data_IF_414380424304
#
_entry.id   IF_414380424304
#
_cell.length_a   1.000
_cell.length_b   1.000
_cell.length_c   1.000
_cell.angle_alpha   90.00
_cell.angle_beta   90.00
_cell.angle_gamma   90.00
#
_symmetry.space_group_name_H-M   'P 1'
#
loop_
_entity.id
_entity.type
_entity.pdbx_description
1 polymer ?
#
# COMPACT_ATOMS: atom_id res chain seq x y z
N UNK A 1 -18.42 0.85 14.10
CA UNK A 1 -17.91 1.83 14.75
C UNK A 1 -16.83 2.59 13.82
N UNK A 2 -16.93 4.06 13.62
CA UNK A 2 -16.42 4.58 12.95
C UNK A 2 -14.81 4.95 13.04
N UNK A 3 -14.04 5.19 14.12
CA UNK A 3 -12.63 4.74 14.36
C UNK A 3 -12.10 3.56 13.92
N UNK A 4 -13.18 2.34 14.54
CA UNK A 4 -12.81 1.01 13.62
C UNK A 4 -12.47 0.74 12.65
N UNK A 5 -13.46 1.12 11.60
CA UNK A 5 -13.12 1.46 10.35
C UNK A 5 -12.49 2.16 9.28
N UNK A 6 -12.09 3.27 10.30
CA UNK A 6 -11.15 4.52 10.05
C UNK A 6 -9.49 3.80 10.06
N UNK A 7 -9.53 3.01 11.20
CA UNK A 7 -8.26 2.44 11.04
C UNK A 7 -8.21 1.26 10.61
N UNK A 8 -9.01 -0.04 10.20
CA UNK A 8 -8.62 -0.50 9.23
C UNK A 8 -8.74 -0.58 7.57
N UNK A 9 -9.10 1.29 7.48
CA UNK A 9 -9.15 1.66 6.22
C UNK A 9 -7.60 2.30 6.11
N UNK A 10 -7.33 2.79 7.34
CA UNK A 10 -6.04 3.15 7.23
C UNK A 10 -5.08 2.28 6.67
N UNK A 11 -4.99 0.94 8.13
CA UNK A 11 -3.91 0.10 7.24
C UNK A 11 -4.26 -0.47 6.08
N UNK A 12 -5.21 -0.66 5.54
CA UNK A 12 -5.35 -1.73 4.05
C UNK A 12 -4.76 -0.45 3.36
N UNK A 13 -4.80 0.47 3.05
CA UNK A 13 -4.08 1.40 2.33
C UNK A 13 -3.08 1.61 2.86
N UNK A 14 -2.17 1.53 4.23
CA UNK A 14 -0.77 1.77 4.16
C UNK A 14 -0.09 0.61 3.61
N UNK A 15 -0.86 -0.54 3.30
CA UNK A 15 0.01 -2.01 3.20
C UNK A 15 -0.27 -2.19 1.49
N UNK A 16 -1.37 -1.90 0.78
CA UNK A 16 -1.28 -1.91 -0.12
C UNK A 16 -0.43 -0.80 -0.73
N UNK A 17 0.00 0.26 -0.42
CA UNK A 17 1.24 1.43 -1.15
C UNK A 17 2.32 0.58 -0.50
N UNK A 18 2.95 0.37 0.53
CA UNK A 18 3.79 -0.43 0.52
C UNK A 18 4.28 -1.60 -0.45
N UNK A 19 3.37 -2.45 -0.21
CA UNK A 19 3.59 -3.62 -1.24
C UNK A 19 3.42 -3.42 -2.70
N UNK A 20 3.06 -2.87 -3.04
CA UNK A 20 2.57 -2.29 -4.92
C UNK A 20 4.12 -1.59 -5.05
N UNK A 21 3.99 -0.35 -4.00
CA UNK A 21 5.60 0.04 -4.28
C UNK A 21 6.71 -0.96 -4.60
N UNK A 22 6.57 -1.61 -3.34
CA UNK A 22 7.83 -2.68 -3.04
C UNK A 22 7.40 -3.36 -4.65
N UNK A 23 6.92 -3.73 -4.97
CA UNK A 23 6.58 -4.44 -6.59
C UNK A 23 7.55 -3.81 -7.91
N UNK A 24 6.98 -2.24 -7.94
CA UNK A 24 7.13 -1.33 -8.94
C UNK A 24 8.73 -1.10 -8.80
N UNK A 25 9.16 -0.90 -7.40
CA UNK A 25 10.73 -0.60 -7.05
C UNK A 25 11.87 -1.39 -6.85
N UNK A 26 11.08 -2.32 -6.42
CA UNK A 26 11.99 -3.68 -6.15
C UNK A 26 11.92 -4.83 -7.62
N UNK A 27 10.94 -4.91 -7.41
CA UNK A 27 11.17 -6.05 -9.14
C UNK A 27 10.46 -5.58 -10.39
N UNK A 28 10.46 -4.72 -10.37
CA UNK A 28 10.71 -3.79 -11.82
C UNK A 28 9.03 -4.30 -12.40
N UNK A 29 7.97 -4.25 -11.81
CA UNK A 29 6.60 -4.99 -12.17
C UNK A 29 5.46 -4.05 -11.76
N UNK A 30 4.46 -3.79 -12.27
CA UNK A 30 3.41 -2.94 -11.97
C UNK A 30 2.03 -4.15 -12.08
N UNK A 31 1.53 -4.29 -10.82
CA UNK A 31 0.18 -4.97 -10.33
C UNK A 31 -0.92 -4.12 -10.53
N UNK A 32 -0.95 -2.78 -10.41
CA UNK A 32 -1.81 -1.76 -10.36
C UNK A 32 -1.78 -1.03 -11.31
N UNK A 33 -2.46 0.19 -12.04
CA UNK A 33 -2.12 0.85 -12.44
C UNK A 33 -1.78 2.48 -11.78
N UNK A 34 -1.24 3.14 -12.25
CA UNK A 34 -0.96 4.60 -11.58
C UNK A 34 -1.96 5.20 -11.31
N UNK A 35 -3.52 4.97 -12.12
CA UNK A 35 -4.36 5.47 -10.98
C UNK A 35 -4.61 5.13 -10.25
N UNK A 36 -4.56 3.78 -10.08
CA UNK A 36 -5.28 3.00 -8.76
C UNK A 36 -4.36 3.31 -7.50
N UNK A 37 -3.07 3.19 -7.90
CA UNK A 37 -2.08 3.80 -6.66
C UNK A 37 -2.46 4.97 -6.26
N UNK A 38 -2.71 5.66 -6.83
CA UNK A 38 -3.08 7.58 -7.12
C UNK A 38 -4.19 7.33 -5.97
N UNK A 39 -5.14 7.08 -6.45
CA UNK A 39 -6.39 7.38 -5.81
C UNK A 39 -6.25 6.30 -4.04
N UNK A 40 -5.43 5.24 -4.12
CA UNK A 40 -5.02 4.99 -2.69
C UNK A 40 -4.26 5.95 -2.00
N UNK A 41 -3.69 6.12 -2.47
CA UNK A 41 -2.49 7.06 -1.92
C UNK A 41 -3.10 9.14 -1.35
N UNK A 42 -4.09 9.39 -2.28
CA UNK A 42 -4.64 10.96 -2.25
C UNK A 42 -5.85 10.16 -0.94
N UNK A 43 -6.97 8.91 -0.70
CA UNK A 43 -7.18 8.69 0.36
C UNK A 43 -6.57 8.30 1.20
N UNK A 44 -5.50 7.70 1.83
CA UNK A 44 -4.77 7.90 2.56
C UNK A 44 -4.17 9.11 3.30
N UNK A 45 -3.69 9.86 2.41
CA UNK A 45 -3.55 10.67 3.09
C UNK A 45 -4.71 12.54 3.28
N UNK A 46 -5.89 11.74 2.98
CA UNK A 46 -7.09 12.48 3.86
C UNK A 46 -7.40 11.75 4.73
N UNK A 47 -7.35 10.60 4.88
CA UNK A 47 -7.41 9.85 6.54
C UNK A 47 -6.62 10.28 7.22
N UNK A 48 -5.57 10.07 7.09
CA UNK A 48 -4.57 10.56 8.06
C UNK A 48 -4.58 12.08 8.30
N UNK A 49 -4.82 13.09 7.82
CA UNK A 49 -4.86 14.46 8.12
C UNK A 49 -6.48 14.76 8.72
N UNK A 50 -7.45 13.85 8.54
CA UNK A 50 -9.09 13.64 8.95
C UNK A 50 -8.78 12.97 10.38
N UNK A 51 -8.05 11.75 10.65
CA UNK A 51 -7.96 11.44 11.83
C UNK A 51 -6.43 11.03 12.16
N UNK A 52 -5.38 11.90 12.79
CA UNK A 52 -4.71 12.03 13.13
C UNK A 52 -3.89 10.96 13.99
N UNK A 53 -4.81 10.69 15.54
CA UNK A 53 -4.61 10.42 16.38
C UNK A 53 -5.09 9.22 16.42
N UNK A 54 -5.99 8.62 15.10
CA UNK A 54 -6.28 7.07 14.56
C UNK A 54 -4.94 6.73 14.17
N UNK A 55 -4.44 7.60 12.74
CA UNK A 55 -3.47 7.22 11.74
C UNK A 55 -1.62 6.92 12.83
N UNK A 56 -1.96 8.01 14.54
CA UNK A 56 -0.56 7.51 15.04
C UNK A 56 -0.94 5.88 15.41
N UNK A 57 -1.84 5.50 16.13
CA UNK A 57 -1.80 4.12 15.99
C UNK A 57 -1.70 2.67 15.73
N UNK A 58 -2.14 3.20 14.67
CA UNK A 58 -2.01 2.07 13.69
C UNK A 58 -0.48 1.79 12.57
N UNK A 59 -0.58 0.55 12.29
CA UNK A 59 0.69 0.14 11.75
C UNK A 59 1.76 0.46 10.82
N UNK A 60 2.79 0.54 10.71
CA UNK A 60 3.15 1.43 9.84
C UNK A 60 3.42 3.03 9.77
N UNK A 61 2.94 3.43 11.34
CA UNK A 61 2.69 5.01 11.49
C UNK A 61 3.95 6.04 11.11
N UNK A 62 5.07 5.40 11.69
CA UNK A 62 6.14 6.28 11.54
C UNK A 62 6.28 6.24 9.81
N UNK A 63 6.15 4.90 9.07
CA UNK A 63 6.83 5.49 7.62
C UNK A 63 5.55 5.89 6.70
N UNK A 64 4.41 6.34 7.30
CA UNK A 64 3.74 7.21 6.67
C UNK A 64 3.68 8.49 7.43
N UNK A 65 4.36 8.88 8.43
CA UNK A 65 4.40 10.20 9.29
C UNK A 65 3.87 11.64 7.98
N UNK A 66 5.13 11.20 7.13
CA UNK A 66 4.90 13.02 6.61
C UNK A 66 4.83 12.31 4.66
N UNK A 67 4.16 11.56 4.77
CA UNK A 67 3.91 10.83 3.43
C UNK A 67 2.73 11.84 2.36
N UNK A 68 3.39 11.88 1.63
CA UNK A 68 2.02 12.35 0.66
C UNK A 68 1.75 11.68 -0.62
N UNK A 69 0.93 11.92 -1.40
CA UNK A 69 0.64 11.37 -2.67
C UNK A 69 1.80 11.35 -3.85
N UNK A 70 2.23 11.89 -3.91
CA UNK A 70 3.02 12.30 -5.10
C UNK A 70 3.96 11.33 -5.46
N UNK A 71 4.75 10.36 -4.49
CA UNK A 71 5.03 9.48 -4.72
C UNK A 71 5.81 8.26 -3.67
N UNK A 72 5.71 7.73 -3.97
CA UNK A 72 6.18 5.95 -2.88
C UNK A 72 7.57 5.62 -2.63
N UNK A 73 8.20 6.78 -3.42
CA UNK A 73 10.06 6.49 -3.31
C UNK A 73 10.40 6.19 -1.86
N UNK A 74 9.94 6.95 -0.78
CA UNK A 74 10.57 6.75 0.85
C UNK A 74 10.11 5.98 1.45
N UNK A 75 9.16 5.31 0.70
CA UNK A 75 8.30 3.77 1.66
C UNK A 75 9.60 2.65 2.27
N UNK A 76 9.54 2.57 2.84
CA UNK A 76 10.36 1.22 3.31
C UNK A 76 10.01 -0.20 2.31
N UNK A 77 10.36 -0.14 1.27
CA UNK A 77 10.15 -1.12 0.48
C UNK A 77 10.48 -2.16 -0.09
N UNK A 78 11.57 -2.23 1.07
CA UNK A 78 12.68 -3.34 1.25
C UNK A 78 12.22 -4.24 2.45
N UNK A 79 11.66 -3.65 3.70
CA UNK A 79 11.34 -4.78 4.42
C UNK A 79 11.52 -6.32 4.48
N UNK A 80 11.77 -6.93 4.87
CA UNK A 80 11.60 -8.09 4.62
C UNK A 80 10.42 -8.51 4.54
N UNK A 81 9.11 -8.55 5.34
CA UNK A 81 7.91 -8.43 5.28
C UNK A 81 7.33 -7.98 4.44
N UNK A 82 7.38 -7.02 3.76
CA UNK A 82 6.94 -6.15 3.05
C UNK A 82 7.28 -6.95 1.60
N UNK A 83 8.57 -7.51 1.67
CA UNK A 83 9.15 -7.99 0.44
C UNK A 83 8.99 -9.21 0.00
N UNK A 84 8.56 -10.27 1.33
CA UNK A 84 7.56 -11.26 1.43
C UNK A 84 6.52 -11.54 0.30
N UNK A 85 5.62 -10.15 1.26
CA UNK A 85 4.17 -10.25 0.53
C UNK A 85 4.13 -10.04 -1.28
N UNK A 86 5.04 -8.82 -1.29
CA UNK A 86 5.27 -8.50 -2.74
C UNK A 86 5.22 -9.99 -3.73
N UNK A 87 6.33 -10.68 -3.38
CA UNK A 87 6.61 -12.09 -4.19
C UNK A 87 5.36 -12.66 -4.18
N UNK A 88 4.86 -12.99 -2.92
CA UNK A 88 3.06 -13.54 -2.80
C UNK A 88 2.22 -12.53 -3.67
N UNK A 89 2.24 -12.09 -3.75
CA UNK A 89 1.19 -11.39 -4.63
C UNK A 89 1.44 -11.37 -5.92
N UNK A 90 2.33 -11.19 -6.53
CA UNK A 90 3.48 -11.24 -7.67
C UNK A 90 2.69 -12.53 -8.26
N UNK A 91 3.24 -13.64 -7.40
CA UNK A 91 2.84 -15.20 -7.92
C UNK A 91 1.54 -15.71 -7.66
N UNK A 92 0.94 -14.78 -7.35
CA UNK A 92 -0.61 -15.03 -7.54
C UNK A 92 -1.32 -14.13 -7.96
N UNK A 93 -0.93 -13.01 -9.07
CA UNK A 93 -1.39 -12.51 -9.77
C UNK A 93 -0.43 -13.15 -11.67
N UNK A 94 0.65 -13.88 -11.29
CA UNK A 94 0.81 -14.78 -12.57
C UNK A 94 -0.06 -15.81 -12.74
N UNK A 95 -0.41 -16.74 -11.34
CA UNK A 95 -1.54 -17.55 -11.46
C UNK A 95 -2.57 -17.29 -12.41
N UNK A 96 -3.36 -16.01 -11.84
CA UNK A 96 -4.72 -15.67 -12.60
C UNK A 96 -4.47 -15.41 -14.02
N UNK A 97 -3.68 -14.54 -14.07
CA UNK A 97 -3.21 -14.44 -15.57
C UNK A 97 -3.08 -15.53 -16.55
N UNK A 98 -2.33 -16.62 -15.80
CA UNK A 98 -1.95 -17.94 -16.90
C UNK A 98 -3.33 -18.39 -16.85
N UNK A 99 -3.89 -18.77 -15.98
CA UNK A 99 -5.41 -19.02 -15.94
C UNK A 99 -6.58 -18.69 -17.07
N UNK A 100 -6.55 -17.45 -17.11
CA UNK A 100 -7.17 -16.83 -18.01
C UNK A 100 -6.73 -16.67 -19.32
N UNK A 101 -5.81 -17.24 -19.88
CA UNK A 101 -4.81 -17.75 -21.11
C UNK A 101 -5.61 -19.09 -21.70
N UNK A 102 -6.32 -19.83 -20.68
CA UNK A 102 -6.76 -21.26 -21.02
C UNK A 102 -8.06 -21.14 -21.76
#
# INVERSE_FOLDING_TARGET
MISEQVAATIKQRRLQLLVHSCVYYEFNQSIVDDATWAKWAVELEQLQAAYPAIADKVEWAAAFKDFDHSTGYNLPVRDPWIMRKARQIMIWHERMNNNDKM
#
